data_IF_690529619284
#
_entry.id   IF_690529619284
#
_cell.length_a   1.000
_cell.length_b   1.000
_cell.length_c   1.000
_cell.angle_alpha   90.00
_cell.angle_beta   90.00
_cell.angle_gamma   90.00
#
_symmetry.space_group_name_H-M   'P 1'
#
loop_
_entity.id
_entity.type
_entity.pdbx_description
1 polymer ?
#
# COMPACT_ATOMS: atom_id res chain seq x y z
N UNK A 1 20.40 15.09 -26.56
CA UNK A 1 19.98 13.29 -26.60
C UNK A 1 19.97 12.31 -25.19
N UNK A 2 19.21 12.06 -24.61
CA UNK A 2 18.13 11.53 -23.22
C UNK A 2 19.54 10.33 -23.27
N UNK A 3 20.67 9.99 -22.39
CA UNK A 3 21.39 9.31 -22.33
C UNK A 3 20.92 7.96 -21.86
N UNK A 4 21.06 7.28 -22.33
CA UNK A 4 20.85 5.62 -22.06
C UNK A 4 20.76 5.42 -20.14
N UNK A 5 22.27 5.35 -19.94
CA UNK A 5 22.80 5.72 -18.65
C UNK A 5 21.60 6.66 -17.80
N UNK A 6 21.15 7.49 -18.17
CA UNK A 6 20.16 8.42 -17.47
C UNK A 6 18.62 7.78 -17.74
N UNK A 7 18.10 6.90 -18.17
CA UNK A 7 17.03 5.96 -17.96
C UNK A 7 16.86 5.02 -17.55
N UNK A 8 18.33 4.36 -17.17
CA UNK A 8 18.79 2.98 -16.84
C UNK A 8 18.52 2.83 -15.11
N UNK A 9 19.01 4.48 -14.86
CA UNK A 9 19.37 4.98 -13.85
C UNK A 9 17.48 5.56 -13.19
N UNK A 10 16.77 6.07 -14.01
CA UNK A 10 15.39 6.26 -13.76
C UNK A 10 14.99 5.48 -13.74
N UNK A 11 14.45 3.98 -14.31
CA UNK A 11 14.29 2.68 -14.05
C UNK A 11 14.18 2.08 -12.33
N UNK A 12 15.47 2.18 -12.41
CA UNK A 12 16.09 1.46 -10.87
C UNK A 12 15.62 2.54 -10.00
N UNK A 13 15.68 3.70 -10.07
CA UNK A 13 15.43 4.62 -8.97
C UNK A 13 14.04 4.87 -8.73
N UNK A 14 13.15 4.39 -9.59
CA UNK A 14 11.64 4.10 -9.84
C UNK A 14 11.38 2.80 -9.27
N UNK A 15 12.10 2.41 -9.34
CA UNK A 15 11.73 0.64 -9.01
C UNK A 15 11.86 0.62 -6.78
N UNK A 16 13.13 1.60 -6.66
CA UNK A 16 13.34 1.88 -5.46
C UNK A 16 12.54 2.76 -5.21
N UNK A 17 11.95 3.81 -5.32
CA UNK A 17 11.13 4.59 -5.11
C UNK A 17 10.15 3.41 -4.72
N UNK A 18 8.85 2.96 -5.49
CA UNK A 18 7.54 2.59 -5.90
C UNK A 18 8.08 1.58 -4.73
N UNK A 19 8.81 0.69 -3.91
CA UNK A 19 8.98 0.46 -3.12
C UNK A 19 9.01 0.89 -1.91
N UNK A 20 9.92 1.80 -2.01
CA UNK A 20 9.61 3.10 -0.36
C UNK A 20 8.62 3.73 -0.02
N UNK A 21 7.52 3.73 -1.47
CA UNK A 21 6.59 4.36 -1.16
C UNK A 21 5.04 3.49 -0.72
N UNK A 22 5.20 2.02 -1.02
CA UNK A 22 4.75 0.91 -0.96
C UNK A 22 4.86 0.44 0.78
N UNK A 23 5.99 0.46 0.83
CA UNK A 23 6.53 0.13 2.99
C UNK A 23 5.83 1.11 3.50
N UNK A 24 5.96 2.64 2.92
CA UNK A 24 5.74 3.66 3.70
C UNK A 24 4.28 3.74 3.86
N UNK A 25 3.35 3.59 2.79
CA UNK A 25 1.75 3.24 2.73
C UNK A 25 1.20 2.46 3.23
N UNK A 26 2.10 1.63 3.36
CA UNK A 26 1.58 -0.13 3.87
C UNK A 26 1.60 0.16 5.53
N UNK A 27 2.84 0.98 5.73
CA UNK A 27 3.15 1.02 7.13
C UNK A 27 2.19 2.01 8.02
N UNK A 28 1.68 2.70 7.30
CA UNK A 28 0.69 3.49 8.38
C UNK A 28 -0.91 3.02 7.94
N UNK A 29 -1.48 2.28 7.29
CA UNK A 29 -2.63 2.15 7.12
C UNK A 29 -2.70 0.05 8.23
N UNK A 30 -4.19 0.10 8.68
CA UNK A 30 -3.89 -1.32 9.00
C UNK A 30 -4.31 -2.24 7.55
N UNK A 31 -4.08 -3.48 8.30
CA UNK A 31 -3.82 -4.49 7.46
C UNK A 31 -5.45 -5.38 6.58
N UNK A 32 -5.97 -4.97 7.01
CA UNK A 32 -7.59 -5.03 6.44
C UNK A 32 -8.13 -4.30 5.67
N UNK A 33 -7.51 -2.85 6.17
CA UNK A 33 -7.73 -1.72 5.18
C UNK A 33 -6.97 -1.82 3.85
N UNK A 34 -5.61 -2.76 3.82
CA UNK A 34 -5.11 -2.90 2.87
C UNK A 34 -5.41 -3.90 1.61
N UNK A 35 -6.08 -4.88 2.39
CA UNK A 35 -6.89 -5.71 1.64
C UNK A 35 -8.30 -5.44 1.22
N UNK A 36 -9.14 -4.73 1.96
CA UNK A 36 -9.96 -4.30 1.25
C UNK A 36 -10.12 -2.64 0.43
N UNK A 37 -9.10 -1.79 0.13
CA UNK A 37 -9.13 -0.45 0.09
C UNK A 37 -7.75 -0.64 -0.79
N UNK A 38 -7.91 -1.89 -1.90
CA UNK A 38 -6.71 -1.84 -3.16
C UNK A 38 -6.46 -0.90 -4.23
N UNK A 39 -7.59 -0.49 -4.96
CA UNK A 39 -8.07 0.63 -5.06
C UNK A 39 -7.37 2.30 -4.69
N UNK A 40 -8.10 2.41 -4.05
CA UNK A 40 -7.35 3.77 -2.92
C UNK A 40 -5.61 3.61 -3.21
N UNK A 41 -4.94 2.19 -2.53
CA UNK A 41 -3.72 2.45 -2.33
C UNK A 41 -3.29 2.65 -3.65
N UNK A 42 -3.40 2.07 -4.32
CA UNK A 42 -3.12 2.03 -6.07
C UNK A 42 -3.30 3.33 -6.22
N UNK A 43 -4.30 4.17 -6.34
CA UNK A 43 -4.29 5.47 -6.84
C UNK A 43 -3.48 6.32 -5.88
N UNK A 44 -3.59 6.02 -4.70
CA UNK A 44 -2.36 6.99 -3.96
C UNK A 44 -0.73 6.58 -4.42
N UNK A 45 -0.41 5.38 -4.47
CA UNK A 45 1.06 5.14 -5.02
C UNK A 45 1.13 5.90 -6.70
N UNK A 46 0.04 5.55 -7.11
CA UNK A 46 0.04 6.28 -8.67
C UNK A 46 0.35 7.77 -8.56
N UNK A 47 0.24 8.60 -7.94
CA UNK A 47 0.13 10.04 -7.98
C UNK A 47 0.90 10.26 -6.87
N UNK A 48 2.10 9.52 -5.79
CA UNK A 48 3.22 9.84 -5.65
C UNK A 48 4.51 9.53 -5.88
N UNK A 49 4.39 8.07 -7.28
CA UNK A 49 5.27 7.67 -8.28
C UNK A 49 5.30 8.87 -9.42
N UNK A 50 3.90 9.19 -10.19
CA UNK A 50 3.67 10.21 -10.70
C UNK A 50 4.55 11.67 -10.39
N UNK A 51 4.29 11.96 -9.46
CA UNK A 51 4.98 13.71 -9.27
C UNK A 51 6.39 13.40 -8.76
N UNK A 52 6.88 12.40 -8.27
CA UNK A 52 8.46 12.23 -8.12
C UNK A 52 9.34 11.36 -9.28
N UNK A 53 8.61 10.82 -10.15
CA UNK A 53 9.13 10.32 -11.61
C UNK A 53 9.10 11.69 -12.33
N UNK A 54 8.04 12.52 -12.42
CA UNK A 54 7.85 13.36 -13.49
C UNK A 54 9.24 14.59 -13.52
N UNK A 55 10.41 14.38 -12.60
CA UNK A 55 11.90 15.12 -12.85
C UNK A 55 12.80 14.64 -13.51
N UNK A 56 12.21 12.96 -14.06
CA UNK A 56 13.14 12.30 -15.16
C UNK A 56 12.07 12.25 -15.62
N UNK A 57 11.14 12.64 -16.50
CA UNK A 57 10.43 12.69 -17.72
C UNK A 57 9.56 11.64 -17.67
N UNK A 58 9.32 10.83 -16.86
CA UNK A 58 8.38 10.14 -16.98
C UNK A 58 6.89 10.00 -16.30
N UNK A 59 6.46 9.36 -16.75
CA UNK A 59 4.86 9.39 -16.45
C UNK A 59 4.21 7.96 -15.97
N UNK A 60 3.61 8.31 -15.13
CA UNK A 60 2.80 6.96 -14.14
C UNK A 60 1.77 6.77 -14.59
N UNK A 61 1.27 6.20 -15.81
CA UNK A 61 0.06 5.79 -15.98
C UNK A 61 -1.18 4.88 -14.90
N UNK A 62 -0.49 4.14 -14.26
CA UNK A 62 -0.99 2.98 -13.82
C UNK A 62 0.16 2.46 -12.48
N UNK A 63 -0.79 2.30 -11.43
CA UNK A 63 -0.28 1.29 -10.44
C UNK A 63 -1.27 0.32 -10.28
N UNK A 64 -1.00 -1.35 -9.93
CA UNK A 64 -1.56 -2.54 -9.55
C UNK A 64 -0.94 -3.11 -8.63
N UNK A 65 -2.15 -3.65 -7.42
CA UNK A 65 -1.64 -4.34 -6.35
C UNK A 65 -1.67 -5.51 -6.90
N UNK A 66 -1.18 -6.52 -7.27
CA UNK A 66 -0.71 -7.92 -7.78
C UNK A 66 -1.26 -9.06 -6.38
N UNK A 67 0.11 -9.46 -5.87
CA UNK A 67 -0.42 -10.35 -5.21
C UNK A 67 0.20 -9.99 -3.61
N UNK A 68 -0.94 -9.87 -2.71
CA UNK A 68 -0.25 -9.80 -1.31
C UNK A 68 0.16 -10.62 -0.39
N UNK A 69 1.12 -11.11 -0.25
CA UNK A 69 1.46 -12.36 0.61
C UNK A 69 1.60 -11.99 1.56
N UNK A 70 0.84 -11.93 2.81
CA UNK A 70 1.11 -11.50 4.40
C UNK A 70 1.96 -12.96 4.97
N UNK A 71 3.09 -13.04 5.42
CA UNK A 71 3.34 -14.31 6.81
C UNK A 71 2.58 -14.41 7.54
N UNK A 72 2.30 -15.68 7.56
CA UNK A 72 1.53 -16.34 8.50
C UNK A 72 1.35 -15.79 9.98
N UNK A 73 2.15 -15.09 10.66
CA UNK A 73 2.58 -14.79 11.94
C UNK A 73 1.56 -13.40 12.07
N UNK A 74 1.66 -12.95 10.39
CA UNK A 74 0.57 -11.43 10.44
C UNK A 74 -1.31 -11.87 10.50
N UNK A 75 -0.84 -12.85 9.54
CA UNK A 75 -2.53 -13.20 9.78
C UNK A 75 -3.32 -13.64 10.42
N UNK A 76 -2.50 -14.36 11.64
CA UNK A 76 -3.00 -14.40 12.73
C UNK A 76 -3.55 -13.40 13.92
N UNK A 77 -2.44 -12.44 13.60
CA UNK A 77 -2.54 -11.37 14.36
C UNK A 77 -3.60 -10.67 14.13
N UNK A 78 -4.05 -10.45 12.85
CA UNK A 78 -5.06 -10.12 11.81
C UNK A 78 -6.19 -10.78 12.52
N UNK A 79 -6.75 -11.99 13.00
CA UNK A 79 -7.48 -12.61 12.66
C UNK A 79 -7.96 -12.84 14.42
N UNK A 80 -6.84 -12.48 15.33
CA UNK A 80 -7.40 -11.88 16.41
C UNK A 80 -7.89 -10.63 17.12
N UNK A 81 -7.21 -9.64 16.43
CA UNK A 81 -7.48 -8.84 16.72
C UNK A 81 -9.66 -7.96 15.93
N UNK A 82 -9.61 -9.16 14.83
CA UNK A 82 -10.71 -8.73 14.17
C UNK A 82 -11.69 -9.49 15.13
N UNK A 83 -11.32 -10.34 15.69
CA UNK A 83 -12.20 -11.44 16.32
C UNK A 83 -12.29 -10.60 17.82
N UNK A 84 -11.43 -9.61 18.42
CA UNK A 84 -10.97 -8.67 19.69
C UNK A 84 -11.88 -7.21 19.31
N UNK A 85 -11.84 -7.30 18.47
CA UNK A 85 -12.87 -5.92 17.87
C UNK A 85 -14.72 -6.55 17.49
N UNK A 86 -14.73 -7.45 17.41
CA UNK A 86 -16.14 -7.96 16.94
C UNK A 86 -16.60 -7.97 18.31
N UNK A 87 -15.91 -8.83 18.98
CA UNK A 87 -16.49 -9.45 20.86
C UNK A 87 -16.45 -8.30 21.12
N UNK A 88 -16.05 -6.72 21.18
CA UNK A 88 -16.28 -6.00 22.08
C UNK A 88 -17.34 -4.84 21.13
N UNK A 89 -17.61 -5.05 19.78
CA UNK A 89 -18.86 -4.39 19.48
C UNK A 89 -19.82 -5.27 19.67
N UNK A 90 -19.61 -6.40 19.85
CA UNK A 90 -20.83 -6.96 20.32
C UNK A 90 -21.03 -6.23 21.86
N UNK A 91 -20.60 -6.53 22.74
CA UNK A 91 -20.48 -6.10 23.85
C UNK A 91 -21.19 -4.88 23.94
N UNK A 92 -20.94 -3.67 22.96
CA UNK A 92 -21.65 -2.06 23.12
C UNK A 92 -22.77 -2.44 22.63
N UNK A 93 -23.02 -3.19 21.75
CA UNK A 93 -24.65 -3.20 20.94
C UNK A 93 -25.43 -3.63 21.79
N UNK A 94 -25.43 -4.56 22.81
CA UNK A 94 -25.65 -5.37 24.07
C UNK A 94 -26.24 -4.31 25.00
N UNK A 95 -26.07 -3.68 25.49
CA UNK A 95 -26.23 -3.09 26.44
C UNK A 95 -27.59 -2.20 26.09
N UNK A 96 -28.60 -2.90 27.01
CA UNK A 96 -29.96 -2.02 26.89
C UNK A 96 -30.34 -0.60 27.59
N UNK A 97 -30.97 0.49 26.91
CA UNK A 97 -30.77 1.53 27.10
C UNK A 97 -31.58 1.36 28.67
#
# INVERSE_FOLDING_TARGET
MISVANVENAHHSTRLLAQTTLRNVLGTKRLSEILSERDVISSSMQSVLDDATEAWGIKVERVEIKDVRLPVQLQRAMAAEAEATREARAKVGSLPL
#
